data_IF_076676932660
#
_entry.id   IF_076676932660
#
_cell.length_a   1.000
_cell.length_b   1.000
_cell.length_c   1.000
_cell.angle_alpha   90.00
_cell.angle_beta   90.00
_cell.angle_gamma   90.00
#
_symmetry.space_group_name_H-M   'P 1'
#
loop_
_entity.id
_entity.type
_entity.pdbx_description
1 polymer ?
#
# COMPACT_ATOMS: atom_id res chain seq x y z
N UNK A 1 -7.60 -20.47 -26.02
CA UNK A 1 -6.30 -19.48 -26.35
C UNK A 1 -5.86 -20.08 -27.84
N UNK A 2 -5.63 -19.44 -29.14
CA UNK A 2 -5.94 -19.89 -30.66
C UNK A 2 -4.42 -20.20 -30.62
N UNK A 3 -3.79 -21.01 -31.37
CA UNK A 3 -2.41 -21.20 -32.38
C UNK A 3 -2.26 -20.15 -32.77
N UNK A 4 -0.76 -19.69 -32.57
CA UNK A 4 -0.40 -18.31 -33.43
C UNK A 4 0.08 -18.93 -34.56
N UNK A 5 0.27 -19.69 -35.38
CA UNK A 5 0.34 -20.34 -36.54
C UNK A 5 -0.45 -20.60 -37.64
N UNK A 6 -1.46 -21.40 -36.60
CA UNK A 6 -2.54 -22.02 -37.47
C UNK A 6 -3.50 -21.16 -37.14
N UNK A 7 -3.74 -20.60 -36.36
CA UNK A 7 -4.54 -19.94 -35.93
C UNK A 7 -5.91 -20.67 -35.33
N UNK A 8 -5.63 -22.23 -35.04
CA UNK A 8 -6.36 -23.43 -34.78
C UNK A 8 -7.18 -23.77 -33.22
N UNK A 9 -8.10 -24.07 -32.78
CA UNK A 9 -8.99 -23.54 -31.41
C UNK A 9 -8.36 -24.37 -30.20
N UNK A 10 -7.15 -25.09 -30.36
CA UNK A 10 -6.86 -25.79 -29.62
C UNK A 10 -5.10 -25.57 -29.49
N UNK A 11 -4.35 -24.47 -29.09
CA UNK A 11 -3.18 -24.08 -28.37
C UNK A 11 -2.83 -24.70 -26.83
N UNK A 12 -2.38 -26.01 -27.39
CA UNK A 12 -1.43 -27.25 -25.74
C UNK A 12 -0.62 -26.72 -25.23
N UNK A 13 0.83 -25.97 -26.01
CA UNK A 13 1.59 -25.68 -25.35
C UNK A 13 2.11 -24.01 -25.84
N UNK A 14 2.90 -23.58 -25.44
CA UNK A 14 3.85 -22.16 -25.27
C UNK A 14 5.66 -22.45 -25.71
N UNK A 15 5.65 -21.12 -26.16
CA UNK A 15 6.97 -21.20 -26.68
C UNK A 15 8.19 -20.45 -25.55
N UNK A 16 8.48 -20.81 -25.36
CA UNK A 16 9.96 -20.67 -24.42
C UNK A 16 10.39 -19.61 -24.56
N UNK A 17 10.16 -18.64 -25.62
CA UNK A 17 11.28 -17.68 -25.60
C UNK A 17 9.86 -16.26 -25.90
N UNK A 18 8.89 -16.23 -26.30
CA UNK A 18 7.75 -15.39 -26.37
C UNK A 18 6.69 -15.65 -25.68
N UNK A 19 6.38 -16.62 -25.04
CA UNK A 19 5.16 -17.62 -24.37
C UNK A 19 3.91 -17.54 -25.40
N UNK A 20 4.34 -17.64 -26.22
CA UNK A 20 3.21 -17.76 -27.51
C UNK A 20 2.63 -19.06 -27.56
N UNK A 21 1.11 -18.83 -27.50
CA UNK A 21 0.44 -20.42 -28.06
C UNK A 21 0.32 -21.11 -29.13
N UNK A 22 0.82 -22.60 -29.06
CA UNK A 22 0.96 -23.28 -30.24
C UNK A 22 0.06 -24.63 -29.99
N UNK A 23 -0.59 -25.24 -30.63
CA UNK A 23 -1.02 -26.36 -30.68
C UNK A 23 -0.10 -28.10 -31.26
N UNK A 24 0.76 -27.79 -32.15
CA UNK A 24 1.64 -28.72 -32.19
C UNK A 24 3.42 -28.79 -32.59
N UNK A 25 3.89 -29.98 -32.87
CA UNK A 25 5.94 -29.61 -32.93
C UNK A 25 5.95 -28.95 -34.23
N UNK A 26 5.23 -29.00 -35.29
CA UNK A 26 5.18 -28.52 -36.13
C UNK A 26 4.89 -27.02 -36.40
N UNK A 27 3.79 -26.36 -35.88
CA UNK A 27 3.57 -25.15 -35.68
C UNK A 27 4.25 -24.63 -35.05
N UNK A 28 5.29 -25.13 -33.60
CA UNK A 28 6.17 -24.66 -33.02
C UNK A 28 7.62 -24.53 -33.86
N UNK A 29 8.02 -25.39 -34.86
CA UNK A 29 9.12 -25.27 -35.74
C UNK A 29 9.06 -23.90 -36.82
N UNK A 30 7.77 -23.55 -37.25
CA UNK A 30 7.39 -23.00 -38.20
C UNK A 30 7.72 -21.35 -37.11
N UNK A 31 6.97 -21.52 -36.40
CA UNK A 31 7.36 -20.66 -35.33
C UNK A 31 8.79 -19.94 -35.02
N UNK A 32 9.54 -20.84 -35.13
CA UNK A 32 10.57 -20.61 -34.36
C UNK A 32 11.71 -20.67 -35.63
N UNK A 33 11.22 -21.04 -36.98
CA UNK A 33 11.76 -20.03 -38.07
C UNK A 33 11.88 -18.41 -38.73
N UNK A 34 10.59 -17.98 -37.61
CA UNK A 34 10.64 -16.13 -37.89
C UNK A 34 11.42 -15.92 -36.19
N UNK A 35 12.18 -15.17 -36.19
CA UNK A 35 12.95 -14.98 -34.72
C UNK A 35 11.52 -14.26 -34.01
N UNK A 36 11.21 -14.77 -33.01
CA UNK A 36 10.90 -14.15 -31.57
C UNK A 36 11.12 -13.69 -30.43
N UNK A 37 10.93 -12.53 -30.12
CA UNK A 37 11.29 -11.35 -28.82
C UNK A 37 10.57 -12.37 -28.08
N UNK A 38 11.23 -12.03 -26.27
CA UNK A 38 10.50 -11.99 -25.04
C UNK A 38 9.59 -11.01 -24.98
N UNK A 39 8.33 -11.32 -24.21
CA UNK A 39 7.03 -10.48 -24.10
C UNK A 39 7.67 -9.39 -23.52
N UNK A 40 7.08 -8.06 -22.94
CA UNK A 40 8.01 -6.94 -22.82
C UNK A 40 7.11 -7.32 -21.53
N UNK A 41 8.58 -6.71 -20.42
CA UNK A 41 8.25 -6.33 -19.13
C UNK A 41 6.60 -6.35 -18.43
N UNK A 42 5.91 -6.80 -18.01
CA UNK A 42 4.34 -6.12 -17.41
C UNK A 42 4.98 -4.83 -17.26
N UNK A 43 3.89 -3.94 -17.67
CA UNK A 43 4.25 -2.88 -16.91
C UNK A 43 4.01 -2.72 -15.43
N UNK A 44 4.41 -1.98 -14.89
CA UNK A 44 4.48 -1.97 -13.13
C UNK A 44 3.11 -1.58 -12.70
N UNK A 45 2.19 -2.22 -11.97
CA UNK A 45 1.08 -2.16 -12.00
C UNK A 45 0.44 -0.37 -11.45
N UNK A 46 -0.16 0.21 -12.50
CA UNK A 46 0.40 1.73 -12.48
C UNK A 46 -1.26 1.77 -11.06
N UNK A 47 -0.27 1.80 -10.07
CA UNK A 47 -1.10 2.26 -8.74
C UNK A 47 -1.73 3.83 -8.70
N UNK A 48 -2.81 3.65 -9.87
CA UNK A 48 -3.70 4.90 -9.35
C UNK A 48 -4.13 4.56 -7.70
N UNK A 49 -4.04 5.50 -6.86
CA UNK A 49 -4.06 5.85 -5.75
C UNK A 49 -5.70 5.44 -5.11
N UNK A 50 -6.21 3.98 -5.59
CA UNK A 50 -7.53 3.67 -5.18
C UNK A 50 -7.79 4.09 -3.49
N UNK A 51 -8.90 5.15 -3.26
CA UNK A 51 -9.35 5.43 -1.96
C UNK A 51 -10.39 4.72 -1.76
N UNK A 52 -9.47 3.28 -1.71
CA UNK A 52 -9.82 2.52 -0.33
C UNK A 52 -10.47 2.78 0.93
N UNK A 53 -11.82 3.26 1.79
CA UNK A 53 -10.98 3.20 3.04
C UNK A 53 -10.40 2.16 3.74
N UNK A 54 -9.18 2.89 4.41
CA UNK A 54 -8.29 2.00 5.43
C UNK A 54 -10.02 1.20 5.83
N UNK A 55 -9.09 -0.46 6.33
CA UNK A 55 -10.87 -0.96 7.26
C UNK A 55 -9.44 -1.44 8.26
N UNK A 56 -9.66 -1.37 9.61
CA UNK A 56 -8.48 -2.21 10.18
C UNK A 56 -8.74 -3.66 10.28
N UNK A 57 -7.85 -4.63 10.43
CA UNK A 57 -8.26 -5.81 10.15
C UNK A 57 -8.36 -6.16 11.39
N UNK A 58 -8.27 -5.50 12.69
CA UNK A 58 -8.67 -6.61 13.85
C UNK A 58 -9.10 -5.03 14.75
N UNK A 59 -9.99 -4.23 14.81
CA UNK A 59 -10.92 -2.96 15.61
C UNK A 59 -11.17 -3.52 16.72
N UNK A 60 -10.54 -2.88 18.01
CA UNK A 60 -10.88 -2.91 19.08
C UNK A 60 -11.50 -1.56 19.33
N UNK A 61 -12.65 -1.91 20.91
CA UNK A 61 -12.73 -0.47 21.53
C UNK A 61 -12.11 1.05 21.71
N UNK A 62 -10.54 0.44 21.45
CA UNK A 62 -9.45 2.12 21.83
C UNK A 62 -9.41 1.90 20.54
N UNK A 63 -9.74 1.59 19.18
CA UNK A 63 -9.16 1.83 18.06
C UNK A 63 -10.02 2.89 17.72
N UNK A 64 -9.31 4.06 17.18
CA UNK A 64 -9.59 5.09 16.45
C UNK A 64 -10.64 5.35 15.22
N UNK A 65 -11.65 5.32 14.74
CA UNK A 65 -11.95 5.14 13.28
C UNK A 65 -11.49 6.40 12.63
N UNK A 66 -11.43 6.22 11.39
CA UNK A 66 -10.63 6.34 10.17
C UNK A 66 -11.12 8.27 10.06
N UNK A 67 -12.73 8.15 9.98
CA UNK A 67 -13.28 9.95 9.96
C UNK A 67 -13.01 10.84 10.72
N UNK A 68 -12.65 10.14 12.19
CA UNK A 68 -12.54 11.28 13.19
C UNK A 68 -10.51 11.08 12.67
N UNK A 69 -9.52 9.95 12.76
CA UNK A 69 -8.20 10.79 11.91
C UNK A 69 -8.29 11.39 10.82
N UNK A 70 -9.30 11.62 10.22
CA UNK A 70 -9.09 12.37 8.95
C UNK A 70 -9.44 14.14 9.42
N UNK A 71 -9.71 14.21 10.59
CA UNK A 71 -10.51 15.63 11.37
C UNK A 71 -9.12 16.03 12.11
N UNK A 72 -7.83 15.09 12.14
CA UNK A 72 -6.53 16.11 12.43
C UNK A 72 -5.61 16.50 11.28
N UNK A 73 -6.19 16.24 10.61
CA UNK A 73 -5.67 17.09 9.11
C UNK A 73 -5.97 18.77 9.37
N UNK A 74 -7.42 18.67 9.76
CA UNK A 74 -7.62 20.03 9.85
C UNK A 74 -7.16 20.87 11.06
N UNK A 75 -6.77 20.14 12.06
CA UNK A 75 -6.15 21.27 13.42
C UNK A 75 -4.62 22.10 12.99
N UNK A 76 -4.97 22.83 13.13
CA UNK A 76 -4.01 23.74 13.24
C UNK A 76 -2.70 23.43 14.39
N UNK A 77 -3.14 23.23 15.26
CA UNK A 77 -2.10 22.85 16.34
C UNK A 77 -1.70 22.08 16.03
N UNK A 78 -1.77 20.58 15.77
CA UNK A 78 -1.01 19.55 15.04
C UNK A 78 -0.38 19.87 14.31
N UNK A 79 -0.91 20.56 13.36
CA UNK A 79 0.00 20.73 12.54
C UNK A 79 1.67 21.28 12.66
N UNK A 80 1.61 21.80 13.61
CA UNK A 80 2.63 22.82 13.98
C UNK A 80 3.32 21.67 15.10
N UNK A 81 2.43 21.22 15.73
CA UNK A 81 3.64 20.28 16.27
C UNK A 81 4.06 19.25 15.01
N UNK A 82 3.92 19.23 13.97
CA UNK A 82 4.50 18.27 13.23
C UNK A 82 5.48 18.84 12.13
N UNK A 83 5.54 20.06 12.53
CA UNK A 83 6.32 21.03 11.81
C UNK A 83 7.70 20.86 12.12
N UNK A 84 7.67 20.47 13.35
CA UNK A 84 9.15 19.98 14.07
C UNK A 84 9.39 18.89 13.56
N UNK A 85 10.64 18.80 13.38
CA UNK A 85 11.50 17.62 12.16
C UNK A 85 11.09 16.42 13.74
N UNK A 86 11.62 16.64 14.88
CA UNK A 86 12.02 15.37 15.40
C UNK A 86 10.89 14.72 15.67
N UNK A 87 9.28 15.43 16.02
CA UNK A 87 8.36 14.66 16.11
C UNK A 87 7.97 13.72 15.09
N UNK A 88 8.00 14.31 13.58
CA UNK A 88 7.98 13.48 12.75
C UNK A 88 9.61 11.98 12.70
N UNK A 89 10.42 12.40 13.19
CA UNK A 89 11.18 10.97 13.06
C UNK A 89 11.05 10.32 14.34
N UNK A 90 10.03 10.52 15.62
CA UNK A 90 9.52 9.94 16.54
C UNK A 90 8.56 8.80 15.80
N UNK A 91 7.63 9.69 14.84
CA UNK A 91 6.90 9.10 14.25
C UNK A 91 7.34 7.83 13.18
N UNK A 92 7.93 8.22 12.65
CA UNK A 92 8.29 7.22 12.09
C UNK A 92 9.47 5.85 12.69
N UNK A 93 10.15 6.16 13.85
CA UNK A 93 10.78 5.08 14.04
C UNK A 93 9.72 4.38 14.83
N UNK A 94 8.82 4.58 15.55
CA UNK A 94 7.71 3.88 16.06
C UNK A 94 6.58 3.21 15.32
N UNK A 95 6.49 3.82 14.01
CA UNK A 95 5.51 3.07 12.85
C UNK A 95 6.65 2.13 12.63
N UNK A 96 7.93 2.18 12.53
CA UNK A 96 8.65 0.90 11.74
C UNK A 96 9.55 -0.07 13.36
N UNK A 97 8.86 -0.01 14.64
CA UNK A 97 9.29 -0.54 15.60
C UNK A 97 9.10 -1.94 15.76
N UNK A 98 9.63 -2.98 16.38
CA UNK A 98 9.20 -4.43 16.56
C UNK A 98 8.04 -4.19 17.98
N UNK A 99 8.69 -3.07 18.79
CA UNK A 99 7.99 -2.91 20.37
C UNK A 99 7.27 -1.19 19.98
N UNK A 100 6.33 -0.99 19.53
CA UNK A 100 5.86 0.54 19.90
C UNK A 100 5.48 0.85 21.00
N UNK A 101 5.04 -0.20 21.93
CA UNK A 101 4.64 -0.29 22.87
C UNK A 101 5.63 0.57 24.04
N UNK A 102 6.84 0.12 24.16
CA UNK A 102 7.98 0.36 25.25
C UNK A 102 8.38 1.89 24.47
N UNK A 103 8.75 1.98 23.46
CA UNK A 103 9.04 3.14 22.76
C UNK A 103 7.89 4.92 22.96
N UNK A 104 6.30 3.96 22.90
CA UNK A 104 5.68 4.96 23.08
C UNK A 104 5.73 5.84 24.89
N UNK A 105 6.11 4.46 25.70
CA UNK A 105 6.19 5.03 26.95
C UNK A 105 7.93 5.88 27.10
N UNK A 106 8.14 5.97 26.52
CA UNK A 106 9.91 6.53 26.54
C UNK A 106 9.70 7.84 25.92
N UNK A 107 8.88 8.15 24.49
CA UNK A 107 8.71 9.38 24.23
C UNK A 107 7.20 9.86 24.76
N UNK A 108 6.50 9.41 25.79
CA UNK A 108 5.78 10.39 26.54
C UNK A 108 6.14 11.13 27.44
N UNK A 109 7.94 11.00 27.72
CA UNK A 109 8.86 11.69 28.92
C UNK A 109 9.34 13.19 27.80
N UNK A 110 9.02 13.07 26.52
CA UNK A 110 9.41 13.84 25.83
C UNK A 110 8.63 15.06 25.71
N UNK A 111 8.47 15.99 25.81
CA UNK A 111 7.74 17.24 25.70
C UNK A 111 7.07 17.33 24.60
N UNK A 112 7.83 17.48 23.50
CA UNK A 112 7.28 17.90 21.79
C UNK A 112 6.22 16.42 21.60
N UNK A 113 6.36 15.26 21.93
CA UNK A 113 6.19 13.93 21.89
C UNK A 113 4.43 14.09 22.78
N UNK A 114 4.50 14.54 23.67
CA UNK A 114 3.46 15.16 24.67
C UNK A 114 2.39 16.05 24.03
N UNK A 115 3.13 16.95 23.59
CA UNK A 115 2.43 18.00 23.26
C UNK A 115 1.48 17.95 21.51
N UNK A 116 2.09 17.20 20.94
CA UNK A 116 1.44 15.88 20.04
C UNK A 116 0.37 15.23 20.33
N UNK A 117 0.74 14.36 21.09
CA UNK A 117 -0.28 13.54 21.38
C UNK A 117 -1.89 14.17 22.06
N UNK A 118 -1.37 15.08 23.17
CA UNK A 118 -2.26 15.51 23.71
C UNK A 118 -3.47 16.75 22.44
N UNK A 119 -2.48 17.39 21.28
CA UNK A 119 -3.50 17.87 20.35
C UNK A 119 -3.95 16.74 19.28
N UNK A 120 -3.55 15.20 19.54
CA UNK A 120 -4.55 14.37 19.05
C UNK A 120 -5.51 14.16 19.42
N UNK A 121 -5.06 13.81 20.65
CA UNK A 121 -6.20 13.24 21.89
C UNK A 121 -7.45 14.35 21.78
N UNK A 122 -7.27 16.04 21.61
CA UNK A 122 -8.36 16.56 22.19
C UNK A 122 -9.02 17.01 21.00
N UNK A 123 -8.53 16.49 19.92
CA UNK A 123 -9.32 16.66 18.10
C UNK A 123 -10.14 15.23 18.46
N UNK A 124 -9.49 14.07 18.53
CA UNK A 124 -10.47 12.50 18.99
C UNK A 124 -11.52 12.72 19.55
N UNK A 125 -11.36 13.53 20.73
CA UNK A 125 -11.95 13.18 22.29
C UNK A 125 -13.03 14.49 22.22
N UNK A 126 -12.94 15.63 21.81
CA UNK A 126 -13.46 17.11 22.01
C UNK A 126 -14.90 16.70 21.26
N UNK A 127 -15.16 16.11 19.56
CA UNK A 127 -15.86 15.62 19.21
C UNK A 127 -16.56 14.27 19.39
N UNK A 128 -16.15 13.67 20.32
CA UNK A 128 -17.51 12.49 20.82
C UNK A 128 -18.44 12.81 22.09
N UNK A 129 -18.33 13.85 22.37
CA UNK A 129 -19.31 14.69 23.43
C UNK A 129 -20.17 15.41 22.86
N UNK A 130 -20.20 15.90 22.26
CA UNK A 130 -21.69 16.36 21.15
C UNK A 130 -22.37 15.48 20.85
N UNK A 131 -23.34 14.85 21.59
CA UNK A 131 -24.25 14.15 21.01
C UNK A 131 -24.87 13.88 22.60
#
# INVERSE_FOLDING_TARGET
MSCVQCKGSNSKYKCPTCRAPYCSMVCCKLHKEAPCSPPPPPEPPQVEPKEQPFEYDFPTEDTVSIEKLKLLEESKELNKCLENPHVREILKILDSAPHPDVLINEYMREPIFTEFADACLNVVQNKSEET
#
